data_IF_984554097499
#
_entry.id   IF_984554097499
#
_cell.length_a   1.000
_cell.length_b   1.000
_cell.length_c   1.000
_cell.angle_alpha   90.00
_cell.angle_beta   90.00
_cell.angle_gamma   90.00
#
_symmetry.space_group_name_H-M   'P 1'
#
loop_
_entity.id
_entity.type
_entity.pdbx_description
1 polymer ?
#
# COMPACT_ATOMS: atom_id res chain seq x y z
N UNK A 1 -4.50 -7.80 -54.41
CA UNK A 1 -5.17 -7.03 -53.64
C UNK A 1 -5.96 -7.98 -52.54
N UNK A 2 -5.36 -7.81 -51.59
CA UNK A 2 -5.02 -8.28 -49.81
C UNK A 2 -6.33 -7.61 -49.29
N UNK A 3 -7.55 -7.96 -48.94
CA UNK A 3 -7.93 -7.72 -47.96
C UNK A 3 -7.65 -7.76 -46.74
N UNK A 4 -7.05 -6.64 -46.58
CA UNK A 4 -6.99 -6.92 -44.64
C UNK A 4 -8.16 -6.37 -44.10
N UNK A 5 -9.08 -6.96 -43.90
CA UNK A 5 -10.65 -7.52 -42.76
C UNK A 5 -9.92 -6.66 -41.38
N UNK A 6 -10.20 -5.81 -41.12
CA UNK A 6 -9.55 -4.70 -39.23
C UNK A 6 -10.56 -5.15 -38.55
N UNK A 7 -11.69 -6.04 -38.58
CA UNK A 7 -12.32 -6.64 -37.64
C UNK A 7 -11.67 -8.15 -36.58
N UNK A 8 -10.52 -8.46 -36.81
CA UNK A 8 -9.57 -9.41 -36.05
C UNK A 8 -8.96 -9.10 -35.04
N UNK A 9 -8.51 -7.42 -34.75
CA UNK A 9 -8.74 -7.12 -33.46
C UNK A 9 -9.35 -7.49 -32.46
N UNK A 10 -9.80 -8.64 -32.05
CA UNK A 10 -10.64 -9.03 -30.94
C UNK A 10 -9.77 -8.81 -29.81
N UNK A 11 -9.73 -7.61 -29.10
CA UNK A 11 -9.09 -7.20 -27.93
C UNK A 11 -9.92 -8.44 -26.80
N UNK A 12 -9.96 -9.65 -26.85
CA UNK A 12 -10.23 -10.23 -25.90
C UNK A 12 -9.40 -10.04 -24.60
N UNK A 13 -9.99 -9.08 -23.94
CA UNK A 13 -9.42 -8.19 -22.63
C UNK A 13 -10.33 -9.37 -22.04
N UNK A 14 -9.78 -10.45 -21.99
CA UNK A 14 -9.96 -11.83 -21.11
C UNK A 14 -10.46 -10.88 -19.36
N UNK A 15 -11.64 -10.68 -19.77
CA UNK A 15 -12.03 -10.18 -18.20
C UNK A 15 -12.29 -11.41 -17.09
N UNK A 16 -10.66 -11.43 -16.85
CA UNK A 16 -11.07 -12.48 -15.83
C UNK A 16 -11.97 -11.96 -14.52
N UNK A 17 -13.01 -12.90 -14.58
CA UNK A 17 -13.91 -12.36 -13.39
C UNK A 17 -13.14 -12.20 -11.72
N UNK A 18 -13.98 -10.96 -11.52
CA UNK A 18 -13.21 -10.98 -10.48
C UNK A 18 -13.22 -11.80 -9.40
N UNK A 19 -12.29 -12.38 -8.75
CA UNK A 19 -12.10 -13.45 -7.87
C UNK A 19 -12.03 -12.71 -6.40
N UNK A 20 -12.79 -13.06 -5.32
CA UNK A 20 -12.82 -12.26 -4.17
C UNK A 20 -11.79 -12.04 -3.53
N UNK A 21 -10.55 -12.25 -4.16
CA UNK A 21 -9.15 -11.85 -4.19
C UNK A 21 -9.09 -10.48 -4.20
N UNK A 22 -9.81 -10.20 -5.61
CA UNK A 22 -9.81 -8.88 -6.28
C UNK A 22 -10.56 -7.79 -6.12
N UNK A 23 -11.71 -8.10 -5.14
CA UNK A 23 -12.46 -7.29 -4.63
C UNK A 23 -11.58 -6.71 -3.07
N UNK A 24 -10.82 -8.00 -2.26
CA UNK A 24 -10.41 -7.59 -0.80
C UNK A 24 -9.32 -6.72 -1.60
N UNK A 25 -8.20 -6.63 -2.75
CA UNK A 25 -7.02 -6.09 -3.05
C UNK A 25 -7.53 -5.02 -4.06
N UNK A 26 -8.86 -4.24 -3.55
CA UNK A 26 -9.47 -3.45 -3.83
C UNK A 26 -9.74 -2.13 -3.05
N UNK A 27 -9.51 -2.49 -1.73
CA UNK A 27 -9.77 -2.06 -0.38
C UNK A 27 -8.45 -1.29 -0.09
N UNK A 28 -7.67 -1.38 -0.04
CA UNK A 28 -6.02 -0.35 -0.25
C UNK A 28 -6.63 0.56 -0.79
N UNK A 29 -6.64 0.21 -2.00
CA UNK A 29 -6.69 1.33 -3.08
C UNK A 29 -7.64 2.78 -2.60
N UNK A 30 -9.04 1.80 -2.12
CA UNK A 30 -10.31 3.09 -1.78
C UNK A 30 -9.41 3.35 -0.25
N UNK A 31 -9.30 2.98 0.87
CA UNK A 31 -8.71 3.45 1.63
C UNK A 31 -7.73 4.75 1.65
N UNK A 32 -6.66 4.09 0.95
CA UNK A 32 -5.41 5.14 0.60
C UNK A 32 -5.78 6.58 -0.04
N UNK A 33 -6.43 6.03 -1.59
CA UNK A 33 -7.32 7.42 -2.00
C UNK A 33 -8.26 8.41 -1.19
N UNK A 34 -9.10 7.83 -0.36
CA UNK A 34 -10.08 8.29 0.35
C UNK A 34 -9.36 8.95 1.62
N UNK A 35 -8.10 8.78 2.50
CA UNK A 35 -7.58 9.06 3.57
C UNK A 35 -6.77 10.29 2.90
N UNK A 36 -6.54 10.39 1.53
CA UNK A 36 -5.31 11.50 1.09
C UNK A 36 -6.43 12.64 0.71
N UNK A 37 -7.84 12.40 0.52
CA UNK A 37 -8.63 13.57 0.44
C UNK A 37 -9.01 13.83 1.25
N UNK A 38 -9.44 13.38 2.67
CA UNK A 38 -9.89 13.73 3.91
C UNK A 38 -8.65 14.47 4.37
N UNK A 39 -7.44 14.05 4.38
CA UNK A 39 -6.36 14.87 5.13
C UNK A 39 -6.17 16.04 4.35
N UNK A 40 -6.43 16.69 3.05
CA UNK A 40 -6.09 17.56 2.25
C UNK A 40 -7.18 18.85 2.72
N UNK A 41 -8.49 17.96 2.46
CA UNK A 41 -9.70 18.92 3.30
C UNK A 41 -9.36 19.34 4.72
N UNK A 42 -8.98 18.73 5.84
CA UNK A 42 -8.58 18.73 7.39
C UNK A 42 -7.80 19.27 6.88
N UNK A 43 -7.00 19.61 6.33
CA UNK A 43 -5.34 20.19 6.48
C UNK A 43 -5.75 21.94 6.09
N UNK A 44 -7.03 21.83 5.43
CA UNK A 44 -7.62 23.32 4.37
C UNK A 44 -8.48 24.00 6.00
N UNK A 45 -9.34 22.89 6.35
CA UNK A 45 -9.68 23.59 7.29
C UNK A 45 -9.19 23.72 8.46
N UNK A 46 -8.01 23.12 8.98
CA UNK A 46 -7.11 23.49 10.21
C UNK A 46 -6.25 24.64 9.61
N UNK A 47 -6.20 25.03 8.90
CA UNK A 47 -5.22 26.07 8.48
C UNK A 47 -6.66 27.55 8.28
N UNK A 48 -7.76 27.04 8.04
CA UNK A 48 -9.02 28.41 7.88
C UNK A 48 -9.09 28.78 9.27
N UNK A 49 -9.25 28.23 10.52
CA UNK A 49 -9.49 27.80 11.53
C UNK A 49 -8.45 28.47 12.18
N UNK A 50 -7.13 28.41 12.03
CA UNK A 50 -6.11 28.72 12.93
C UNK A 50 -5.72 30.30 12.06
N UNK A 51 -5.98 30.17 11.26
CA UNK A 51 -5.32 31.80 10.52
C UNK A 51 -6.37 32.89 10.44
N UNK A 52 -7.80 32.31 10.34
CA UNK A 52 -9.02 33.06 9.95
C UNK A 52 -10.09 33.29 11.55
N UNK A 53 -10.20 32.64 12.18
CA UNK A 53 -11.10 32.14 13.39
C UNK A 53 -10.01 32.50 14.41
N UNK A 54 -8.84 32.22 14.59
CA UNK A 54 -7.88 32.29 15.25
C UNK A 54 -7.64 31.22 16.36
N UNK A 55 -8.39 30.19 16.13
CA UNK A 55 -9.50 29.27 17.35
C UNK A 55 -8.38 27.82 16.68
N UNK A 56 -7.27 27.45 16.81
CA UNK A 56 -6.62 26.14 16.53
C UNK A 56 -7.23 25.22 17.02
N UNK A 57 -7.24 24.04 16.25
CA UNK A 57 -8.30 22.64 16.66
C UNK A 57 -7.25 21.73 16.63
N UNK A 58 -6.65 21.45 17.88
CA UNK A 58 -5.58 20.15 18.01
C UNK A 58 -6.23 18.98 17.37
N UNK A 59 -7.74 18.68 17.56
CA UNK A 59 -8.33 17.69 16.85
C UNK A 59 -7.92 17.30 15.59
N UNK A 60 -8.26 18.34 14.49
CA UNK A 60 -7.75 18.21 12.99
C UNK A 60 -6.56 17.27 12.91
N UNK A 61 -5.00 17.58 14.06
CA UNK A 61 -4.09 17.17 13.82
C UNK A 61 -3.80 16.02 13.78
N UNK A 62 -4.38 15.57 15.17
CA UNK A 62 -4.80 14.14 15.41
C UNK A 62 -5.77 13.19 14.18
N UNK A 63 -6.35 14.08 13.71
CA UNK A 63 -7.09 12.78 12.95
C UNK A 63 -6.02 12.80 11.57
N UNK A 64 -5.89 14.19 11.26
CA UNK A 64 -4.87 13.93 10.00
C UNK A 64 -3.50 12.71 10.60
N UNK A 65 -3.29 12.85 11.55
CA UNK A 65 -1.80 11.57 11.57
C UNK A 65 -2.35 10.38 11.53
N UNK A 66 -3.49 10.17 11.80
CA UNK A 66 -3.97 8.84 11.90
C UNK A 66 -4.82 8.19 10.72
N UNK A 67 -5.14 9.42 9.90
CA UNK A 67 -5.32 9.02 8.37
C UNK A 67 -4.45 9.03 7.35
N UNK A 68 -3.11 9.35 8.39
CA UNK A 68 -1.83 9.66 7.24
C UNK A 68 -1.21 8.64 7.48
N UNK A 69 -1.25 7.80 8.76
CA UNK A 69 -0.91 6.76 8.82
C UNK A 69 -1.49 5.01 7.68
N UNK A 70 -3.08 5.49 8.20
CA UNK A 70 -3.46 4.70 7.19
C UNK A 70 -3.15 5.03 5.60
N UNK A 71 -3.06 6.14 5.33
CA UNK A 71 -2.57 6.41 3.72
C UNK A 71 -1.46 5.55 3.50
N UNK A 72 -0.45 6.02 4.55
CA UNK A 72 0.81 5.00 3.89
C UNK A 72 0.85 4.00 3.95
N UNK A 73 0.10 2.98 5.05
CA UNK A 73 0.74 1.39 4.94
C UNK A 73 -0.44 1.21 3.70
N UNK A 74 -1.77 1.40 3.65
CA UNK A 74 -2.22 1.00 2.13
C UNK A 74 -2.21 1.92 1.35
N UNK A 75 -1.35 2.75 1.02
CA UNK A 75 -0.63 3.13 -0.36
C UNK A 75 0.28 2.32 -0.56
N UNK A 76 1.43 1.84 0.11
CA UNK A 76 2.34 0.97 0.10
C UNK A 76 2.13 -0.22 -0.04
N UNK A 77 1.21 -0.76 0.26
CA UNK A 77 -0.08 -1.96 -0.05
C UNK A 77 -0.36 -2.33 -1.80
N UNK A 78 -0.61 -0.93 -1.63
CA UNK A 78 -1.13 -0.59 -3.80
C UNK A 78 0.03 -0.65 -4.70
N UNK A 79 1.09 -0.18 -4.19
CA UNK A 79 2.74 0.20 -4.92
C UNK A 79 3.10 -1.36 -4.85
N UNK A 80 3.39 -2.45 -3.71
CA UNK A 80 3.36 -3.25 -4.04
C UNK A 80 2.54 -4.21 -4.77
N UNK A 81 1.31 -3.96 -5.12
CA UNK A 81 0.25 -5.01 -6.11
C UNK A 81 0.91 -4.60 -7.46
N UNK A 82 1.08 -3.26 -7.74
CA UNK A 82 2.04 -2.81 -9.16
C UNK A 82 2.97 -2.91 -9.34
N UNK A 83 3.60 -3.43 -8.56
CA UNK A 83 5.30 -3.67 -8.62
C UNK A 83 5.62 -4.90 -9.45
N UNK A 84 4.94 -5.03 -10.52
CA UNK A 84 5.26 -6.76 -11.62
C UNK A 84 6.59 -6.20 -12.24
N UNK A 85 7.05 -4.90 -12.21
CA UNK A 85 8.25 -4.61 -12.51
C UNK A 85 9.24 -2.94 -11.73
N UNK A 86 9.11 -3.39 -11.21
CA UNK A 86 10.56 -2.26 -10.30
C UNK A 86 12.11 -3.34 -10.64
N UNK A 87 12.09 -2.43 -12.15
CA UNK A 87 13.33 -3.19 -12.26
C UNK A 87 14.22 -2.17 -12.20
N UNK A 88 15.09 -2.48 -10.87
CA UNK A 88 16.47 -1.79 -10.48
C UNK A 88 17.30 -1.62 -11.69
N UNK A 89 16.74 -0.73 -12.70
CA UNK A 89 17.84 -0.30 -13.29
C UNK A 89 18.90 -0.06 -13.47
N UNK A 90 19.29 0.15 -12.28
CA UNK A 90 20.57 1.01 -11.70
C UNK A 90 21.71 0.09 -11.68
N UNK A 91 20.92 -1.32 -10.91
CA UNK A 91 21.70 -2.37 -10.44
C UNK A 91 22.21 -3.22 -11.83
N UNK A 92 20.97 -3.54 -12.17
CA UNK A 92 20.83 -4.23 -13.58
C UNK A 92 22.23 -3.87 -14.49
N UNK A 93 22.61 -2.36 -14.64
CA UNK A 93 23.35 -1.85 -15.79
C UNK A 93 25.21 -2.35 -15.05
N UNK A 94 25.23 -2.97 -13.96
CA UNK A 94 26.09 -2.97 -13.32
C UNK A 94 26.89 -4.26 -12.82
N UNK A 95 25.49 -5.19 -12.60
CA UNK A 95 26.33 -6.67 -12.63
C UNK A 95 25.86 -7.45 -13.86
N UNK A 96 26.43 -8.73 -13.73
CA UNK A 96 26.09 -10.02 -14.86
C UNK A 96 25.20 -10.73 -15.03
N UNK A 97 24.42 -9.91 -15.97
CA UNK A 97 23.01 -10.94 -16.22
C UNK A 97 22.88 -12.02 -15.59
N UNK A 98 23.46 -12.90 -15.39
CA UNK A 98 23.33 -14.40 -14.49
C UNK A 98 23.09 -14.04 -12.83
N UNK A 99 23.79 -12.66 -12.45
CA UNK A 99 24.06 -13.10 -11.03
C UNK A 99 22.53 -11.61 -10.51
N UNK A 100 22.16 -10.90 -11.59
CA UNK A 100 21.17 -9.53 -11.50
C UNK A 100 19.50 -10.61 -11.31
N UNK A 101 19.55 -11.57 -12.56
CA UNK A 101 17.96 -12.81 -12.33
C UNK A 101 18.30 -13.17 -11.03
N UNK A 102 19.11 -13.65 -10.46
CA UNK A 102 19.07 -14.20 -9.32
C UNK A 102 18.83 -13.47 -7.97
N UNK A 103 19.28 -12.04 -8.02
CA UNK A 103 19.39 -11.54 -7.01
C UNK A 103 17.69 -10.79 -7.05
N UNK A 104 17.20 -10.25 -8.08
CA UNK A 104 15.95 -9.99 -8.48
C UNK A 104 14.58 -11.01 -8.01
N UNK A 105 14.95 -12.31 -8.61
CA UNK A 105 13.93 -13.56 -8.57
C UNK A 105 13.92 -14.01 -6.72
N UNK A 106 15.01 -14.44 -6.40
CA UNK A 106 15.33 -14.99 -5.38
C UNK A 106 15.34 -13.83 -3.78
N UNK A 107 16.39 -13.08 -4.33
CA UNK A 107 16.92 -12.69 -2.75
C UNK A 107 16.05 -11.32 -2.27
N UNK A 108 15.34 -10.27 -3.38
CA UNK A 108 14.75 -9.35 -3.49
C UNK A 108 13.51 -9.54 -2.78
N UNK A 109 12.65 -10.65 -3.32
CA UNK A 109 11.30 -11.75 -2.41
C UNK A 109 11.53 -11.87 -1.33
N UNK A 110 12.65 -12.54 -1.05
CA UNK A 110 12.97 -13.17 -0.01
C UNK A 110 13.09 -11.88 1.73
N UNK A 111 14.30 -11.12 1.00
CA UNK A 111 14.32 -9.93 1.81
C UNK A 111 13.21 -9.07 2.14
N UNK A 112 12.17 -8.72 1.55
CA UNK A 112 10.74 -8.57 1.62
C UNK A 112 10.22 -9.04 2.42
N UNK A 113 9.74 -10.41 2.68
CA UNK A 113 8.86 -11.18 3.10
C UNK A 113 9.39 -11.25 4.71
N UNK A 114 10.70 -11.77 5.03
CA UNK A 114 11.33 -11.39 6.01
C UNK A 114 11.06 -9.65 6.50
N UNK A 115 10.96 -8.95 6.26
CA UNK A 115 10.68 -7.62 6.56
C UNK A 115 9.02 -7.47 6.76
N UNK A 116 8.73 -7.53 5.94
CA UNK A 116 7.17 -7.68 6.46
C UNK A 116 6.49 -8.55 7.23
N UNK A 117 7.32 -10.03 7.31
CA UNK A 117 6.58 -10.80 8.75
C UNK A 117 7.44 -10.08 10.25
N UNK A 118 8.51 -9.51 9.75
CA UNK A 118 9.12 -8.58 11.43
C UNK A 118 7.79 -7.08 11.49
N UNK A 119 7.91 -6.62 10.43
CA UNK A 119 6.81 -5.28 10.47
C UNK A 119 5.37 -5.95 11.02
N UNK A 120 5.01 -7.14 10.27
CA UNK A 120 3.75 -7.95 11.22
C UNK A 120 3.89 -7.89 12.35
N UNK A 121 4.80 -8.74 12.99
CA UNK A 121 5.13 -9.14 14.18
C UNK A 121 4.99 -7.87 15.13
N UNK A 122 5.95 -7.58 15.22
CA UNK A 122 6.22 -5.87 15.87
C UNK A 122 5.14 -5.08 16.04
N UNK A 123 4.30 -5.10 14.43
CA UNK A 123 3.01 -4.31 14.71
C UNK A 123 1.66 -4.92 15.23
N UNK A 124 1.64 -5.90 15.76
CA UNK A 124 0.64 -6.56 16.72
C UNK A 124 1.45 -6.29 18.11
N UNK A 125 2.56 -6.54 17.94
CA UNK A 125 2.88 -6.28 19.66
C UNK A 125 2.72 -4.99 20.11
N UNK A 126 3.15 -3.63 19.02
CA UNK A 126 2.60 -2.21 19.30
C UNK A 126 1.37 -1.64 19.34
N UNK A 127 0.29 -2.86 18.97
CA UNK A 127 -1.08 -2.22 19.37
C UNK A 127 -1.72 -2.77 20.81
N UNK A 128 -0.52 -3.84 21.11
CA UNK A 128 -0.99 -4.58 22.97
C UNK A 128 -0.52 -3.49 23.79
N UNK A 129 0.64 -2.67 23.47
CA UNK A 129 1.50 -1.71 24.14
C UNK A 129 0.67 -0.45 24.13
N UNK A 130 -0.06 -0.45 23.14
CA UNK A 130 -0.52 0.77 22.91
C UNK A 130 -2.23 1.23 23.10
N UNK A 131 -2.97 -0.25 24.17
CA UNK A 131 -4.52 0.03 24.25
C UNK A 131 -4.12 1.17 25.81
N UNK A 132 -3.67 1.42 26.04
CA UNK A 132 -3.80 2.39 27.38
C UNK A 132 -3.22 3.42 26.87
N UNK A 133 -2.88 3.84 25.63
CA UNK A 133 -2.70 5.31 25.19
C UNK A 133 -4.15 6.16 24.55
N UNK A 134 -3.94 6.67 24.81
CA UNK A 134 -4.98 7.71 24.20
C UNK A 134 -4.56 9.65 24.02
N UNK A 135 -5.26 9.74 22.26
CA UNK A 135 -4.69 11.08 21.94
C UNK A 135 -5.22 12.27 22.74
N UNK A 136 -4.60 13.32 23.19
CA UNK A 136 -5.08 14.30 23.97
C UNK A 136 -5.79 15.35 23.49
N UNK A 137 -6.38 15.40 22.65
CA UNK A 137 -7.56 16.10 22.63
C UNK A 137 -8.81 15.44 22.17
N UNK A 138 -8.89 14.44 21.12
CA UNK A 138 -9.95 13.34 20.86
C UNK A 138 -9.96 12.68 21.80
N UNK A 139 -9.07 11.91 23.02
CA UNK A 139 -9.67 10.82 23.86
C UNK A 139 -9.33 9.21 22.95
N UNK A 140 -9.00 9.32 21.62
CA UNK A 140 -9.10 8.17 20.44
C UNK A 140 -7.93 7.33 21.21
N UNK A 141 -8.23 5.79 21.00
CA UNK A 141 -6.98 4.80 21.43
C UNK A 141 -5.65 4.64 20.36
N UNK A 142 -4.54 4.96 20.64
CA UNK A 142 -3.59 4.99 19.63
C UNK A 142 -3.69 3.39 18.70
N UNK A 143 -4.42 2.42 19.48
CA UNK A 143 -4.64 1.06 18.84
C UNK A 143 -5.25 1.25 17.39
N UNK A 144 -5.70 2.23 17.33
CA UNK A 144 -6.93 2.62 15.91
C UNK A 144 -5.63 3.25 14.73
N UNK A 145 -5.18 3.80 15.16
CA UNK A 145 -3.60 4.63 14.56
C UNK A 145 -2.93 3.52 14.31
N UNK A 146 -2.27 2.78 15.41
CA UNK A 146 -1.36 1.80 14.92
C UNK A 146 -1.95 0.43 14.41
N UNK A 147 -2.78 -0.06 13.96
CA UNK A 147 -3.99 -1.15 13.42
C UNK A 147 -3.06 -1.02 11.60
N UNK A 148 -3.23 0.38 11.32
CA UNK A 148 -2.65 0.31 10.09
C UNK A 148 -1.13 -0.13 10.02
N UNK A 149 -0.45 -0.14 10.86
CA UNK A 149 0.88 -1.00 10.55
C UNK A 149 0.46 -3.09 10.24
N UNK A 150 0.28 -3.50 11.37
CA UNK A 150 0.29 -4.61 10.57
C UNK A 150 -0.55 -5.51 9.70
N UNK A 151 -2.48 -4.44 9.66
CA UNK A 151 -2.94 -4.79 8.64
C UNK A 151 -2.48 -4.50 7.16
N UNK A 152 -1.49 -3.31 6.91
CA UNK A 152 -1.19 -2.94 5.82
C UNK A 152 -0.01 -3.56 5.58
N UNK A 153 1.29 -4.14 6.45
CA UNK A 153 1.92 -4.77 6.23
C UNK A 153 1.58 -6.64 6.14
N UNK A 154 0.33 -6.90 6.51
CA UNK A 154 -0.49 -8.31 5.81
C UNK A 154 -1.03 -8.40 4.46
N UNK A 155 -1.12 -7.41 4.26
CA UNK A 155 -1.85 -6.66 2.83
C UNK A 155 -0.44 -6.47 1.65
N UNK A 156 0.13 -6.01 2.01
CA UNK A 156 1.83 -6.30 1.52
C UNK A 156 1.96 -7.55 1.24
N UNK A 157 2.03 -8.25 2.57
CA UNK A 157 2.45 -10.05 1.85
C UNK A 157 1.80 -10.74 1.20
N UNK A 158 0.60 -10.44 1.33
CA UNK A 158 -0.26 -11.03 0.17
C UNK A 158 -0.10 -10.45 -1.12
N UNK A 159 -0.16 -9.31 -1.20
CA UNK A 159 0.12 -8.55 -2.61
C UNK A 159 1.79 -9.11 -3.52
N UNK A 160 2.52 -9.34 -1.94
CA UNK A 160 4.21 -9.58 -2.54
C UNK A 160 4.24 -11.66 -3.00
N UNK A 161 2.84 -12.17 -2.04
CA UNK A 161 3.32 -13.68 -2.67
C UNK A 161 2.52 -14.23 -3.68
N UNK A 162 1.44 -12.82 -3.79
CA UNK A 162 0.24 -13.24 -5.31
C UNK A 162 1.43 -13.14 -6.42
N UNK A 163 1.93 -12.08 -6.76
CA UNK A 163 3.04 -11.65 -7.67
C UNK A 163 4.38 -13.12 -7.73
N UNK A 164 5.03 -13.09 -6.74
CA UNK A 164 5.76 -14.28 -6.88
C UNK A 164 5.83 -15.64 -7.60
N UNK A 165 4.41 -15.58 -6.85
CA UNK A 165 3.62 -17.11 -7.69
C UNK A 165 3.14 -16.99 -9.35
N UNK A 166 2.56 -16.02 -9.30
CA UNK A 166 2.21 -15.47 -10.54
C UNK A 166 3.30 -15.35 -12.13
N UNK A 167 4.61 -14.85 -11.30
CA UNK A 167 6.16 -15.02 -11.99
C UNK A 167 6.46 -16.19 -11.61
N UNK A 168 6.00 -17.14 -11.07
CA UNK A 168 6.83 -18.55 -11.10
C UNK A 168 6.21 -19.03 -12.07
N UNK A 169 4.83 -19.38 -12.21
CA UNK A 169 3.63 -19.62 -13.28
C UNK A 169 3.69 -19.33 -14.57
N UNK A 170 4.33 -18.08 -14.78
CA UNK A 170 4.10 -17.43 -16.02
C UNK A 170 6.03 -17.65 -16.90
N UNK A 171 6.78 -18.53 -16.67
CA UNK A 171 8.18 -18.81 -17.03
C UNK A 171 7.99 -20.38 -17.44
#
# INVERSE_FOLDING_TARGET
MQDTNPQTLDMSIKQEKPTLVDSILKIDQIIAGSSLILIVSLMIYGVITRYIFNSPSAWVEEICLALFTWFTFMGASVLMKFQEHVNVDFIAKKLNQKAYKFIEHYVIPLVLIITLLFMTYFGFQLLEMSQSRFTPALKISYVYIYAAIPFGALLMLIHLIRNTIKNIKGN
#
